data_IF_782255636749
#
_entry.id   IF_782255636749
#
_cell.length_a   1.000
_cell.length_b   1.000
_cell.length_c   1.000
_cell.angle_alpha   90.00
_cell.angle_beta   90.00
_cell.angle_gamma   90.00
#
_symmetry.space_group_name_H-M   'P 1'
#
loop_
_entity.id
_entity.type
_entity.pdbx_description
1 polymer ?
#
# COMPACT_ATOMS: atom_id res chain seq x y z
N UNK A 1 6.74 43.22 -36.22
CA UNK A 1 5.73 42.55 -37.22
C UNK A 1 6.26 40.77 -36.85
N UNK A 2 5.60 40.10 -35.98
CA UNK A 2 6.07 38.57 -35.65
C UNK A 2 5.30 37.95 -37.17
N UNK A 3 7.03 37.06 -37.67
CA UNK A 3 6.50 36.26 -38.74
C UNK A 3 6.07 34.72 -37.81
N UNK A 4 5.00 34.66 -38.45
CA UNK A 4 3.89 33.52 -37.73
C UNK A 4 4.78 32.27 -39.16
N UNK A 5 5.26 32.36 -38.79
CA UNK A 5 6.44 31.12 -39.54
C UNK A 5 5.44 29.42 -38.96
N UNK A 6 5.10 29.13 -40.35
CA UNK A 6 3.82 27.99 -40.88
C UNK A 6 4.98 26.34 -40.35
N UNK A 7 5.46 26.31 -38.83
CA UNK A 7 5.89 25.33 -39.02
C UNK A 7 5.24 24.35 -38.16
N UNK A 8 5.36 22.81 -39.74
CA UNK A 8 4.69 21.95 -40.25
C UNK A 8 5.58 21.03 -39.50
N UNK A 9 5.23 20.25 -38.51
CA UNK A 9 5.87 19.04 -37.52
C UNK A 9 6.30 18.47 -38.76
N UNK A 10 7.35 17.97 -38.72
CA UNK A 10 8.32 16.85 -39.77
C UNK A 10 8.07 15.21 -39.28
N UNK A 11 7.50 14.98 -38.19
CA UNK A 11 7.18 13.77 -38.06
C UNK A 11 5.36 13.10 -37.91
N UNK A 12 4.88 14.06 -38.12
CA UNK A 12 3.26 13.94 -38.02
C UNK A 12 2.42 14.71 -39.66
N UNK A 13 3.57 15.64 -39.77
CA UNK A 13 2.62 16.75 -40.86
C UNK A 13 1.50 17.58 -40.61
N UNK A 14 1.30 17.92 -38.86
CA UNK A 14 0.30 18.34 -38.43
C UNK A 14 0.83 20.16 -38.31
N UNK A 15 0.50 21.06 -39.02
CA UNK A 15 0.79 22.74 -38.67
C UNK A 15 0.71 23.28 -37.51
N UNK A 16 1.66 24.37 -37.14
CA UNK A 16 1.21 25.21 -35.86
C UNK A 16 1.99 24.09 -34.81
N UNK A 17 2.79 23.63 -35.01
CA UNK A 17 3.60 23.05 -33.83
C UNK A 17 5.04 22.47 -34.29
N UNK A 18 5.87 22.37 -33.87
CA UNK A 18 7.68 21.71 -34.15
C UNK A 18 7.64 20.58 -33.85
N UNK A 19 8.19 19.56 -34.61
CA UNK A 19 8.68 17.87 -34.06
C UNK A 19 8.92 17.85 -32.73
N UNK A 20 9.36 18.73 -31.91
CA UNK A 20 9.26 18.79 -30.74
C UNK A 20 8.23 18.83 -29.85
N UNK A 21 7.30 19.62 -30.09
CA UNK A 21 5.84 19.92 -29.08
C UNK A 21 5.24 19.11 -29.84
N UNK A 22 5.01 18.36 -30.66
CA UNK A 22 4.01 17.12 -31.06
C UNK A 22 3.17 16.66 -29.94
N UNK A 23 2.34 16.93 -29.91
CA UNK A 23 1.73 16.72 -28.74
C UNK A 23 0.87 14.84 -29.14
N UNK A 24 0.78 14.64 -30.54
CA UNK A 24 0.66 13.23 -31.29
C UNK A 24 1.57 12.46 -30.64
N UNK A 25 3.12 12.85 -30.20
CA UNK A 25 4.35 12.10 -29.55
C UNK A 25 4.74 12.25 -29.13
N UNK A 26 4.35 12.84 -27.56
CA UNK A 26 4.89 13.03 -25.92
C UNK A 26 5.31 12.00 -25.83
N UNK A 27 4.54 10.47 -26.47
CA UNK A 27 4.99 9.19 -26.17
C UNK A 27 5.83 8.38 -26.43
N UNK A 28 6.77 9.43 -27.70
CA UNK A 28 7.88 8.69 -28.35
C UNK A 28 8.96 9.68 -28.06
N UNK A 29 8.97 10.43 -26.92
CA UNK A 29 10.20 10.58 -25.95
C UNK A 29 10.87 9.58 -25.44
N UNK A 30 12.53 9.07 -25.54
CA UNK A 30 12.88 8.38 -24.80
C UNK A 30 13.25 9.15 -24.06
N UNK A 31 13.00 8.12 -22.61
CA UNK A 31 13.80 8.67 -21.43
C UNK A 31 15.63 8.68 -21.72
N UNK A 32 16.29 9.41 -20.92
CA UNK A 32 17.71 9.54 -21.26
C UNK A 32 18.51 8.48 -20.35
N UNK A 33 18.05 7.90 -18.92
CA UNK A 33 18.05 7.51 -18.25
C UNK A 33 18.25 5.63 -18.35
N UNK A 34 16.69 5.70 -18.83
CA UNK A 34 16.29 3.40 -18.93
C UNK A 34 16.91 3.74 -20.43
N UNK A 35 16.37 4.62 -21.42
CA UNK A 35 16.44 4.53 -22.97
C UNK A 35 14.77 3.85 -23.65
N UNK A 36 14.58 4.01 -22.46
CA UNK A 36 12.48 3.25 -22.83
C UNK A 36 11.60 4.67 -23.06
N UNK A 37 10.95 4.17 -24.48
CA UNK A 37 9.62 5.59 -24.98
C UNK A 37 8.75 5.71 -23.98
N UNK A 38 8.09 6.35 -24.13
CA UNK A 38 6.90 6.74 -23.25
C UNK A 38 6.92 7.89 -21.84
N UNK A 39 8.01 7.90 -21.44
CA UNK A 39 8.59 8.93 -20.66
C UNK A 39 9.40 9.70 -20.54
N UNK A 40 9.92 10.82 -19.88
CA UNK A 40 10.99 11.75 -19.65
C UNK A 40 11.83 11.09 -18.60
N UNK A 41 13.12 11.93 -18.55
CA UNK A 41 14.02 11.17 -17.44
C UNK A 41 13.38 11.66 -15.93
N UNK A 42 12.79 12.72 -15.72
CA UNK A 42 11.99 13.11 -14.54
C UNK A 42 10.86 12.30 -14.15
N UNK A 43 10.01 11.13 -15.11
CA UNK A 43 8.95 10.41 -14.87
C UNK A 43 9.74 8.88 -15.19
N UNK A 44 10.59 8.47 -15.00
CA UNK A 44 11.56 7.54 -14.91
C UNK A 44 11.38 6.59 -13.83
N UNK A 45 10.54 5.30 -14.04
CA UNK A 45 10.04 4.47 -13.05
C UNK A 45 11.45 3.98 -12.26
N UNK A 46 12.60 3.44 -12.85
CA UNK A 46 13.88 3.25 -12.04
C UNK A 46 14.58 4.39 -11.24
N UNK A 47 14.21 5.51 -12.21
CA UNK A 47 14.98 6.70 -10.89
C UNK A 47 14.22 7.14 -9.83
N UNK A 48 12.99 7.21 -9.87
CA UNK A 48 12.16 7.22 -8.93
C UNK A 48 12.37 6.17 -7.95
N UNK A 49 12.20 4.59 -8.26
CA UNK A 49 12.73 3.30 -7.27
C UNK A 49 14.06 3.83 -6.35
N UNK A 50 15.12 4.23 -7.64
CA UNK A 50 16.39 4.39 -6.72
C UNK A 50 16.23 5.24 -5.74
N UNK A 51 15.63 6.65 -5.86
CA UNK A 51 15.50 7.45 -4.76
C UNK A 51 14.85 7.45 -3.78
N UNK A 52 13.73 6.79 -3.94
CA UNK A 52 13.03 6.54 -2.79
C UNK A 52 13.69 5.44 -1.83
N UNK A 53 14.40 4.49 -2.14
CA UNK A 53 15.43 3.59 -1.96
C UNK A 53 16.57 4.47 -0.88
N UNK A 54 17.04 5.87 -1.87
CA UNK A 54 18.33 6.21 -1.01
C UNK A 54 17.37 6.79 0.51
N UNK A 55 16.15 7.36 0.14
CA UNK A 55 15.61 8.07 1.46
C UNK A 55 15.09 7.13 2.90
N UNK A 56 14.81 5.65 2.46
CA UNK A 56 14.92 4.67 3.01
C UNK A 56 16.23 4.54 3.79
N UNK A 57 16.58 4.34 3.27
CA UNK A 57 18.34 3.97 3.74
C UNK A 57 19.12 5.05 4.79
N UNK A 58 18.22 6.40 4.10
CA UNK A 58 18.86 7.47 5.57
C UNK A 58 17.65 7.93 6.31
N UNK A 59 17.19 7.15 6.38
CA UNK A 59 16.28 7.22 7.74
C UNK A 59 16.84 6.00 8.68
N UNK A 60 16.86 4.88 8.29
CA UNK A 60 17.83 4.19 9.07
C UNK A 60 18.70 4.56 9.78
N UNK A 61 19.56 5.01 8.93
CA UNK A 61 21.14 5.35 9.37
C UNK A 61 20.54 6.72 10.70
N UNK A 62 20.32 7.38 10.24
CA UNK A 62 19.97 8.85 11.45
C UNK A 62 19.43 8.10 12.64
N UNK A 63 18.28 7.21 12.30
CA UNK A 63 17.83 6.55 13.35
C UNK A 63 18.94 5.96 14.62
N UNK A 64 20.13 5.42 14.04
CA UNK A 64 21.04 4.85 14.54
C UNK A 64 22.05 5.79 15.20
N UNK A 65 22.10 6.94 15.07
CA UNK A 65 23.25 7.72 15.84
C UNK A 65 22.49 8.52 17.12
N UNK A 66 21.38 8.53 17.48
CA UNK A 66 20.72 9.01 18.54
C UNK A 66 20.68 8.26 19.83
N UNK A 67 21.41 7.13 19.29
CA UNK A 67 21.37 6.61 20.91
C UNK A 67 22.88 6.42 21.52
N UNK A 68 23.59 6.81 21.20
CA UNK A 68 25.19 7.28 21.66
C UNK A 68 25.80 8.41 21.59
N UNK A 69 25.15 9.16 22.69
CA UNK A 69 25.44 10.16 23.75
C UNK A 69 24.64 10.44 24.88
N UNK A 70 24.74 9.61 26.24
CA UNK A 70 25.17 10.11 27.58
C UNK A 70 25.03 9.10 28.50
N UNK A 71 26.36 9.69 28.91
CA UNK A 71 26.69 9.13 30.10
C UNK A 71 28.02 10.17 30.33
N UNK A 72 27.77 9.93 32.17
CA UNK A 72 28.43 10.97 33.11
C UNK A 72 28.57 12.47 33.11
N UNK A 73 27.64 13.01 34.05
CA UNK A 73 28.05 13.96 34.51
C UNK A 73 26.96 14.69 35.72
N UNK A 74 27.90 14.07 36.97
CA UNK A 74 27.37 14.52 38.16
C UNK A 74 26.58 15.52 38.67
N UNK A 75 25.94 15.32 39.67
CA UNK A 75 24.93 16.16 40.73
C UNK A 75 25.61 17.32 41.47
N UNK A 76 24.22 18.69 41.10
CA UNK A 76 24.24 19.37 42.20
C UNK A 76 22.98 20.28 42.10
N UNK A 77 22.17 20.16 42.96
CA UNK A 77 21.16 21.30 43.92
C UNK A 77 20.00 22.04 42.43
N UNK A 78 18.81 21.65 42.82
CA UNK A 78 18.22 22.83 43.67
C UNK A 78 17.12 23.65 42.17
N UNK A 79 16.08 23.34 42.88
CA UNK A 79 14.79 24.41 42.49
C UNK A 79 13.91 24.20 41.59
N UNK A 80 12.87 24.11 41.95
CA UNK A 80 11.81 25.09 40.91
C UNK A 80 11.05 23.80 39.99
N UNK A 81 10.05 23.81 40.38
CA UNK A 81 9.00 23.68 39.70
C UNK A 81 8.27 23.13 38.31
N UNK A 82 7.12 22.47 37.97
CA UNK A 82 6.04 22.96 37.23
C UNK A 82 6.08 21.80 35.66
N UNK A 83 5.77 20.59 36.05
CA UNK A 83 4.94 20.08 35.03
C UNK A 83 4.42 21.03 34.14
N UNK A 84 5.01 21.32 32.85
CA UNK A 84 4.30 21.24 31.81
C UNK A 84 4.15 20.37 30.72
N UNK A 85 2.76 19.60 30.84
CA UNK A 85 2.27 19.03 30.23
C UNK A 85 2.68 19.54 28.73
N UNK A 86 3.37 18.26 28.02
CA UNK A 86 3.75 18.53 26.54
C UNK A 86 2.53 18.20 25.87
N UNK A 87 1.63 19.12 25.27
CA UNK A 87 0.39 19.07 24.67
C UNK A 87 0.66 18.73 23.48
N UNK A 88 0.83 17.45 22.97
CA UNK A 88 0.50 17.37 21.35
C UNK A 88 -0.20 18.04 20.60
N UNK A 89 0.85 19.65 20.21
CA UNK A 89 0.09 20.24 18.89
C UNK A 89 -0.19 19.55 18.04
N UNK A 90 -1.59 19.16 17.59
CA UNK A 90 -2.44 18.93 16.09
C UNK A 90 -1.68 19.86 15.66
N UNK A 91 -1.11 19.28 14.63
CA UNK A 91 -1.22 20.29 13.14
C UNK A 91 -2.39 20.64 12.69
N UNK A 92 -2.35 21.92 12.17
CA UNK A 92 -3.55 22.47 11.57
C UNK A 92 -4.11 21.63 10.41
N UNK A 93 -5.05 21.18 10.60
CA UNK A 93 -5.72 20.27 9.26
C UNK A 93 -5.66 21.35 8.05
N UNK A 94 -4.91 21.28 7.23
CA UNK A 94 -5.49 22.17 5.89
C UNK A 94 -6.37 21.63 5.37
N UNK A 95 -7.72 22.01 5.43
CA UNK A 95 -9.13 21.38 4.99
C UNK A 95 -8.71 21.39 3.24
N UNK A 96 -7.80 20.22 3.07
CA UNK A 96 -7.99 19.78 1.49
C UNK A 96 -9.32 19.67 1.35
N UNK A 97 -9.68 20.69 0.21
CA UNK A 97 -10.96 20.60 -0.44
C UNK A 97 -11.14 19.86 -1.34
N UNK A 98 -12.02 18.39 -1.26
CA UNK A 98 -12.20 17.32 -1.94
C UNK A 98 -13.10 17.76 -2.74
N UNK A 99 -12.58 18.63 -4.22
CA UNK A 99 -13.55 18.47 -5.50
C UNK A 99 -14.33 17.28 -5.93
N UNK A 100 -15.24 16.77 -5.55
CA UNK A 100 -16.06 15.59 -6.34
C UNK A 100 -15.58 15.91 -8.00
N UNK A 101 -15.27 14.54 -8.00
CA UNK A 101 -14.83 14.02 -9.32
C UNK A 101 -15.72 12.65 -8.91
N UNK A 102 -16.34 12.88 -9.19
CA UNK A 102 -17.84 11.44 -9.44
C UNK A 102 -17.30 11.02 -10.77
N UNK A 103 -16.41 10.36 -10.82
CA UNK A 103 -15.78 8.95 -11.33
C UNK A 103 -16.12 7.80 -10.53
N UNK A 104 -17.04 6.90 -11.00
CA UNK A 104 -17.64 6.05 -10.52
C UNK A 104 -16.35 5.04 -10.66
N UNK A 105 -15.25 4.92 -10.06
CA UNK A 105 -14.24 3.90 -10.54
C UNK A 105 -14.69 2.39 -9.61
N UNK A 106 -15.61 1.85 -10.99
CA UNK A 106 -15.49 0.30 -10.41
C UNK A 106 -14.13 -0.18 -10.06
N UNK A 107 -13.71 -0.10 -9.25
CA UNK A 107 -12.63 -0.91 -8.77
C UNK A 107 -12.48 -2.23 -9.63
N UNK A 108 -11.58 -2.87 -10.84
CA UNK A 108 -11.55 -3.87 -11.24
C UNK A 108 -11.59 -4.79 -10.64
N UNK A 109 -12.93 -5.56 -10.78
CA UNK A 109 -13.41 -6.65 -9.80
C UNK A 109 -12.29 -7.68 -9.38
N UNK A 110 -11.36 -7.56 -8.71
CA UNK A 110 -11.08 -9.07 -7.94
C UNK A 110 -11.88 -9.81 -7.72
N UNK A 111 -12.08 -10.69 -8.59
CA UNK A 111 -12.63 -12.31 -8.11
C UNK A 111 -11.96 -13.46 -7.74
N UNK A 112 -12.09 -14.02 -6.80
CA UNK A 112 -11.82 -15.31 -6.26
C UNK A 112 -11.62 -16.13 -7.50
N UNK A 113 -10.94 -17.17 -7.57
CA UNK A 113 -10.71 -17.97 -8.60
C UNK A 113 -11.87 -19.48 -8.18
N UNK A 114 -12.07 -20.04 -8.79
CA UNK A 114 -12.91 -21.69 -8.50
C UNK A 114 -12.61 -22.37 -7.31
N UNK A 115 -11.33 -22.09 -7.74
CA UNK A 115 -10.51 -23.31 -6.81
C UNK A 115 -10.55 -22.37 -5.80
N UNK A 116 -9.97 -21.33 -5.62
CA UNK A 116 -9.59 -20.21 -4.64
C UNK A 116 -11.06 -20.18 -3.46
N UNK A 117 -12.04 -20.50 -4.10
CA UNK A 117 -13.38 -19.88 -3.80
C UNK A 117 -13.81 -21.66 -2.94
N UNK A 118 -13.32 -22.70 -3.40
CA UNK A 118 -13.56 -23.87 -2.79
C UNK A 118 -12.39 -24.08 -1.46
N UNK A 119 -11.54 -23.67 -1.63
CA UNK A 119 -10.08 -23.51 -0.47
C UNK A 119 -10.72 -22.64 0.61
N UNK A 120 -11.37 -21.26 0.16
CA UNK A 120 -12.12 -20.03 1.12
C UNK A 120 -13.07 -20.77 2.15
N UNK A 121 -14.11 -21.31 1.38
CA UNK A 121 -14.85 -22.43 1.84
C UNK A 121 -14.00 -23.41 3.08
N UNK A 122 -13.21 -24.40 2.94
CA UNK A 122 -13.18 -25.32 3.37
C UNK A 122 -11.90 -24.81 4.69
N UNK A 123 -11.35 -23.87 4.37
CA UNK A 123 -10.84 -22.60 5.19
C UNK A 123 -11.98 -22.10 6.78
N UNK A 124 -13.09 -21.16 6.37
CA UNK A 124 -14.10 -20.76 7.00
C UNK A 124 -14.89 -21.99 7.68
N UNK A 125 -15.48 -22.89 7.01
CA UNK A 125 -15.94 -24.11 7.84
C UNK A 125 -14.78 -24.57 8.98
N UNK A 126 -13.28 -25.07 9.01
CA UNK A 126 -12.66 -24.90 9.53
C UNK A 126 -12.22 -24.08 10.68
N UNK A 127 -12.14 -22.29 10.56
CA UNK A 127 -12.51 -21.64 11.51
C UNK A 127 -14.09 -21.94 12.65
N UNK A 128 -15.33 -21.72 11.42
CA UNK A 128 -16.10 -22.32 12.40
C UNK A 128 -16.12 -23.57 13.44
N UNK A 129 -15.90 -24.31 12.92
CA UNK A 129 -15.62 -25.51 13.75
C UNK A 129 -14.46 -25.32 15.13
N UNK A 130 -13.42 -24.46 15.04
CA UNK A 130 -12.62 -24.00 15.92
C UNK A 130 -13.31 -23.00 16.96
N UNK A 131 -14.11 -21.94 16.52
CA UNK A 131 -15.27 -20.99 16.72
C UNK A 131 -15.64 -21.67 17.86
N UNK A 132 -16.47 -23.17 17.73
CA UNK A 132 -17.26 -23.89 18.45
C UNK A 132 -16.66 -24.78 19.17
N UNK A 133 -15.20 -24.65 19.23
CA UNK A 133 -14.82 -25.33 20.30
C UNK A 133 -14.36 -24.28 21.34
N UNK A 134 -14.01 -23.48 20.80
CA UNK A 134 -13.51 -21.85 21.72
C UNK A 134 -14.77 -21.47 22.95
N UNK A 135 -16.29 -21.57 21.97
CA UNK A 135 -16.92 -21.51 22.72
C UNK A 135 -17.48 -22.62 23.69
N UNK A 136 -17.18 -23.98 23.43
CA UNK A 136 -17.48 -24.61 24.11
C UNK A 136 -16.02 -24.92 25.46
N UNK A 137 -14.95 -24.08 25.40
CA UNK A 137 -13.94 -23.59 26.42
C UNK A 137 -14.68 -22.86 26.99
N UNK A 138 -15.11 -21.69 26.88
CA UNK A 138 -16.20 -20.58 27.51
C UNK A 138 -17.23 -21.14 28.05
N UNK A 139 -17.97 -22.00 28.13
CA UNK A 139 -18.77 -22.50 28.97
C UNK A 139 -17.90 -23.60 29.72
N UNK A 140 -16.65 -23.90 29.90
CA UNK A 140 -16.21 -24.70 31.05
C UNK A 140 -15.82 -26.13 30.33
N UNK A 141 -16.26 -26.57 29.23
CA UNK A 141 -16.26 -28.04 28.91
C UNK A 141 -14.69 -28.37 28.57
N UNK A 142 -14.42 -28.97 29.04
CA UNK A 142 -12.85 -29.61 28.52
C UNK A 142 -12.30 -30.09 27.53
N UNK A 143 -11.75 -29.43 26.44
CA UNK A 143 -11.33 -30.42 25.03
C UNK A 143 -10.39 -31.18 25.34
N UNK A 144 -10.48 -32.64 24.01
CA UNK A 144 -9.75 -33.29 23.90
C UNK A 144 -8.24 -32.88 23.60
N UNK A 145 -6.99 -33.23 23.27
CA UNK A 145 -5.71 -33.29 22.99
C UNK A 145 -6.24 -32.93 21.54
N UNK A 146 -6.54 -33.73 20.80
CA UNK A 146 -6.91 -33.34 19.39
C UNK A 146 -7.72 -31.88 19.31
N UNK A 147 -8.90 -31.97 19.42
CA UNK A 147 -9.30 -30.78 19.63
C UNK A 147 -8.67 -29.44 19.86
N UNK A 148 -7.64 -29.40 20.92
CA UNK A 148 -6.81 -28.38 21.37
C UNK A 148 -5.56 -27.94 20.07
N UNK A 149 -5.43 -28.98 19.54
CA UNK A 149 -4.63 -28.99 18.33
C UNK A 149 -5.51 -28.47 17.26
N UNK A 150 -6.44 -28.87 16.91
CA UNK A 150 -7.27 -28.05 15.71
C UNK A 150 -7.59 -26.38 16.34
N UNK A 151 -7.79 -26.30 17.40
CA UNK A 151 -7.78 -24.58 18.03
C UNK A 151 -6.40 -23.82 18.06
N UNK A 152 -4.95 -24.24 17.99
CA UNK A 152 -3.73 -24.18 17.66
C UNK A 152 -3.45 -23.76 16.26
N UNK A 153 -4.05 -24.68 15.58
CA UNK A 153 -4.24 -24.12 13.84
C UNK A 153 -4.83 -23.13 13.35
N UNK A 154 -5.25 -22.40 14.22
CA UNK A 154 -6.61 -21.56 14.16
C UNK A 154 -5.81 -20.08 13.30
N UNK A 155 -4.42 -19.91 13.57
CA UNK A 155 -3.60 -18.61 13.56
C UNK A 155 -3.16 -18.94 12.19
N UNK A 156 -2.83 -19.96 11.65
CA UNK A 156 -2.51 -20.74 10.52
C UNK A 156 -3.26 -20.25 9.23
N UNK A 157 -4.45 -20.83 9.73
CA UNK A 157 -5.50 -20.87 8.73
C UNK A 157 -6.13 -19.90 8.53
N UNK A 158 -6.15 -17.86 9.84
CA UNK A 158 -6.56 -17.19 9.25
C UNK A 158 -5.18 -16.29 8.50
N UNK A 159 -4.29 -16.64 8.44
CA UNK A 159 -3.06 -16.18 8.22
C UNK A 159 -3.24 -16.58 6.45
N UNK A 160 -4.40 -17.82 5.84
CA UNK A 160 -3.47 -17.83 4.79
C UNK A 160 -4.16 -16.95 3.83
N UNK A 161 -3.19 -16.92 2.38
CA UNK A 161 -3.80 -15.84 1.36
C UNK A 161 -4.90 -15.87 1.08
N UNK A 162 -5.43 -16.66 0.87
CA UNK A 162 -7.27 -16.95 0.47
C UNK A 162 -8.26 -16.67 1.40
N UNK A 163 -7.77 -16.33 2.20
CA UNK A 163 -8.97 -15.45 3.66
C UNK A 163 -8.48 -14.21 3.79
N UNK A 164 -6.80 -13.76 3.11
CA UNK A 164 -6.54 -12.90 3.21
C UNK A 164 -7.02 -11.88 2.00
N UNK A 165 -7.51 -12.71 0.58
CA UNK A 165 -8.24 -11.98 -0.31
C UNK A 165 -9.56 -11.80 0.19
N UNK A 166 -9.95 -13.01 0.36
CA UNK A 166 -11.36 -12.62 1.18
C UNK A 166 -11.48 -11.25 1.81
N UNK A 167 -10.63 -11.38 3.46
CA UNK A 167 -10.95 -9.79 3.97
C UNK A 167 -10.59 -8.33 2.78
N UNK A 168 -9.84 -8.50 1.72
CA UNK A 168 -9.26 -7.30 0.77
C UNK A 168 -10.84 -7.25 -0.30
N UNK A 169 -11.82 -8.38 0.32
CA UNK A 169 -13.01 -7.90 -0.35
C UNK A 169 -13.37 -8.37 -2.03
N UNK A 170 -12.48 -9.17 -2.30
CA UNK A 170 -12.11 -10.23 -3.63
C UNK A 170 -13.78 -10.55 -3.66
N UNK A 171 -14.48 -10.57 -4.77
CA UNK A 171 -15.61 -10.92 -5.53
C UNK A 171 -15.41 -12.98 -5.27
N UNK A 172 -16.00 -13.24 -4.29
CA UNK A 172 -16.97 -14.49 -4.65
C UNK A 172 -17.77 -15.10 -5.84
N UNK A 173 -17.07 -16.28 -6.57
CA UNK A 173 -17.66 -16.98 -7.51
C UNK A 173 -18.58 -17.81 -7.29
N UNK A 174 -20.27 -18.01 -7.33
CA UNK A 174 -20.93 -19.30 -7.49
C UNK A 174 -20.37 -20.61 -8.02
N UNK A 175 -19.67 -21.17 -6.61
CA UNK A 175 -19.11 -22.79 -7.10
C UNK A 175 -20.38 -23.63 -8.09
N UNK A 176 -20.15 -23.89 -9.07
CA UNK A 176 -21.01 -25.13 -9.77
C UNK A 176 -21.64 -26.20 -8.58
N UNK A 177 -22.70 -26.11 -8.58
CA UNK A 177 -23.06 -27.67 -7.52
C UNK A 177 -22.26 -28.86 -8.53
N UNK A 178 -21.68 -29.77 -7.87
CA UNK A 178 -21.91 -30.59 -8.95
C UNK A 178 -22.81 -31.78 -8.17
N UNK A 179 -23.62 -31.58 -9.92
CA UNK A 179 -25.22 -32.61 -9.47
C UNK A 179 -24.57 -33.92 -9.18
#
# INVERSE_FOLDING_TARGET
MAATDSQICSRCNGQGHRAAQCPKMSFYRTCEYCKVVGHSAKACPKLQRRALEKATQQKVVKNQTSDARSESGTSTTASGDSWTSGAWRKPRGVKSKAKGASGEWQPEHWVLSTEEEREARKLEKKLREIAALEQSVDQGKSLDALQLQKVGRKSEIEGHDILRKVRLGYRRVTLPVAE
#
